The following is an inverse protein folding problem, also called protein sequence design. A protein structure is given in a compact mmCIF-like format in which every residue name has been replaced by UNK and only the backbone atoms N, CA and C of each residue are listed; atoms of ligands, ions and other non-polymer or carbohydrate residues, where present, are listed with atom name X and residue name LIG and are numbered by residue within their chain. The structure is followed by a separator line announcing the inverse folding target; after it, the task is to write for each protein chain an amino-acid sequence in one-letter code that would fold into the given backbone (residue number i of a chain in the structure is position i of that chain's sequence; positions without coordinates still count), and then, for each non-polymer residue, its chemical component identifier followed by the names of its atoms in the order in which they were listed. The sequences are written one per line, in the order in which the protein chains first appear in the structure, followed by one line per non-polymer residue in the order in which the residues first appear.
data_IF_531876607264
#
_entry.id   IF_531876607264
#
_cell.length_a   1.000
_cell.length_b   1.000
_cell.length_c   1.000
_cell.angle_alpha   90.00
_cell.angle_beta   90.00
_cell.angle_gamma   90.00
#
_symmetry.space_group_name_H-M   'P 1'
#
loop_
_entity.id
_entity.type
_entity.pdbx_description
1 polymer ?
#
# COMPACT_ATOMS: atom_id res chain seq x y z
N UNK A 1 -2.55 23.64 0.70
CA UNK A 1 -1.98 23.78 -0.54
C UNK A 1 -3.12 23.99 -1.62
N UNK A 2 -3.87 25.38 -1.62
CA UNK A 2 -4.43 25.45 -2.39
C UNK A 2 -4.68 25.39 -3.85
N UNK A 3 -5.53 25.31 -5.23
CA UNK A 3 -5.58 24.75 -6.62
C UNK A 3 -4.89 25.95 -7.09
N UNK A 4 -4.61 27.17 -7.00
CA UNK A 4 -3.92 28.53 -7.44
C UNK A 4 -2.62 28.10 -7.04
N UNK A 5 -2.00 28.20 -6.05
CA UNK A 5 -1.15 27.81 -5.41
C UNK A 5 0.09 26.01 -6.39
N UNK A 6 -0.67 25.45 -6.10
CA UNK A 6 -0.09 24.10 -7.37
C UNK A 6 -0.37 24.66 -8.42
N UNK A 7 -0.87 25.06 -8.61
CA UNK A 7 -0.98 25.78 -10.27
C UNK A 7 0.31 26.39 -10.61
N UNK A 8 0.99 27.65 -9.55
CA UNK A 8 1.82 28.63 -9.84
C UNK A 8 2.99 27.42 -9.84
N UNK A 9 3.26 26.51 -9.13
CA UNK A 9 3.93 25.27 -8.38
C UNK A 9 4.31 24.96 -10.02
N UNK A 10 3.70 24.16 -10.54
CA UNK A 10 3.39 23.63 -11.96
C UNK A 10 3.73 24.21 -12.65
N UNK A 11 3.41 26.01 -12.82
CA UNK A 11 4.08 26.77 -14.43
C UNK A 11 5.53 27.10 -14.15
N UNK A 12 5.66 27.28 -12.62
CA UNK A 12 7.79 27.46 -12.37
C UNK A 12 9.16 26.11 -12.74
N UNK A 13 7.95 24.91 -12.43
CA UNK A 13 8.54 23.88 -12.85
C UNK A 13 8.60 23.89 -14.45
N UNK A 14 7.89 23.74 -15.10
CA UNK A 14 7.73 24.42 -16.64
C UNK A 14 8.87 25.57 -17.05
N UNK A 15 8.65 26.08 -16.44
CA UNK A 15 9.57 27.75 -17.40
C UNK A 15 10.94 27.39 -16.78
N UNK A 16 11.34 26.22 -15.48
CA UNK A 16 12.93 25.94 -15.63
C UNK A 16 13.09 25.16 -16.56
N UNK A 17 12.25 24.54 -17.48
CA UNK A 17 12.70 23.19 -18.23
C UNK A 17 12.78 22.04 -17.80
N UNK A 18 12.09 21.89 -16.31
CA UNK A 18 11.89 20.23 -15.35
C UNK A 18 11.80 19.06 -16.70
N UNK A 19 10.92 19.27 -17.40
CA UNK A 19 10.64 17.92 -18.51
C UNK A 19 11.54 18.71 -19.83
N UNK A 20 12.86 18.03 -19.88
CA UNK A 20 13.87 18.17 -21.11
C UNK A 20 13.51 17.13 -22.08
N UNK A 21 14.08 17.21 -22.90
CA UNK A 21 14.07 16.08 -24.05
C UNK A 21 14.64 14.62 -23.91
N UNK A 22 15.30 15.00 -22.42
CA UNK A 22 16.45 13.63 -22.13
C UNK A 22 15.42 13.05 -20.49
N UNK A 23 14.13 13.75 -20.45
CA UNK A 23 13.11 12.90 -19.25
C UNK A 23 12.76 11.60 -19.85
N UNK A 24 13.04 10.77 -19.20
CA UNK A 24 12.56 9.06 -19.74
C UNK A 24 11.44 8.81 -18.83
N UNK A 25 11.46 9.27 -17.29
CA UNK A 25 10.47 8.72 -16.44
C UNK A 25 9.81 9.99 -15.55
N UNK A 26 8.47 10.23 -15.63
CA UNK A 26 7.56 11.11 -14.73
C UNK A 26 7.01 10.38 -13.82
N UNK A 27 7.12 10.30 -12.53
CA UNK A 27 6.49 9.66 -11.90
C UNK A 27 5.46 10.50 -10.48
N UNK A 28 4.05 10.71 -10.95
CA UNK A 28 3.05 11.38 -9.77
C UNK A 28 2.78 10.46 -9.01
N UNK A 29 2.75 10.48 -7.82
CA UNK A 29 2.29 10.05 -6.63
C UNK A 29 1.58 10.27 -5.85
N UNK A 30 0.54 9.86 -5.33
CA UNK A 30 -1.16 10.85 -4.66
C UNK A 30 -1.45 9.86 -3.64
N UNK A 31 -1.27 10.31 -2.45
CA UNK A 31 -2.16 8.96 -1.05
C UNK A 31 -3.93 10.47 -0.86
N UNK A 32 -4.71 9.14 -0.65
CA UNK A 32 -5.60 9.82 0.00
C UNK A 32 -6.02 9.11 1.20
N UNK A 33 -6.58 9.11 2.33
CA UNK A 33 -6.52 8.24 3.09
C UNK A 33 -8.11 8.91 3.89
N UNK A 34 -8.60 8.01 3.69
CA UNK A 34 -10.64 7.85 3.67
C UNK A 34 -10.95 7.65 5.65
N UNK A 35 -11.18 8.38 5.91
CA UNK A 35 -11.34 8.41 7.57
C UNK A 35 -12.68 7.32 8.08
N UNK A 36 -13.54 7.63 6.72
CA UNK A 36 -15.00 6.43 7.10
C UNK A 36 -14.70 4.94 6.92
N UNK A 37 -13.57 4.74 5.39
CA UNK A 37 -13.17 3.62 5.60
C UNK A 37 -11.98 2.95 6.00
N UNK A 38 -11.48 3.80 6.84
CA UNK A 38 -9.63 3.92 6.86
C UNK A 38 -9.02 3.22 6.14
N UNK A 39 -9.49 3.11 4.83
CA UNK A 39 -8.85 2.93 3.87
C UNK A 39 -7.35 4.41 3.27
N UNK A 40 -6.32 3.95 3.19
CA UNK A 40 -5.42 4.57 2.16
C UNK A 40 -5.21 4.10 0.83
N UNK A 41 -5.75 4.82 0.13
CA UNK A 41 -5.42 4.93 -1.21
C UNK A 41 -4.16 5.25 -1.43
N UNK A 42 -3.63 4.65 -2.18
CA UNK A 42 -2.35 4.86 -2.73
C UNK A 42 -2.41 4.83 -4.39
N UNK A 43 -2.13 5.52 -4.87
CA UNK A 43 -2.10 6.04 -6.97
C UNK A 43 -0.70 6.66 -7.04
N UNK A 44 -0.54 5.76 -8.44
CA UNK A 44 0.98 6.04 -8.91
C UNK A 44 0.37 6.64 -10.60
N UNK A 45 0.71 7.95 -10.65
CA UNK A 45 0.48 7.67 -12.28
C UNK A 45 2.23 7.88 -12.71
N UNK A 46 2.41 6.81 -13.95
CA UNK A 46 3.49 6.58 -14.90
C UNK A 46 3.96 7.26 -16.00
N UNK A 47 4.12 8.55 -16.49
CA UNK A 47 4.66 8.83 -17.93
C UNK A 47 5.90 8.25 -18.34
N UNK A 48 5.97 7.71 -19.28
CA UNK A 48 7.19 6.91 -20.30
C UNK A 48 7.85 8.34 -20.82
N UNK A 49 8.56 8.42 -21.70
CA UNK A 49 8.87 9.09 -22.74
C UNK A 49 9.95 8.32 -23.01
N UNK A 50 9.68 8.02 -24.73
CA UNK A 50 10.58 6.93 -25.52
C UNK A 50 11.33 7.76 -26.40
N UNK A 51 12.58 6.84 -26.42
CA UNK A 51 13.80 7.12 -27.40
C UNK A 51 13.27 8.13 -28.14
N UNK A 52 12.33 7.38 -29.16
CA UNK A 52 12.37 7.95 -30.47
C UNK A 52 11.56 9.12 -30.44
N UNK A 53 10.39 9.48 -29.35
CA UNK A 53 9.36 10.43 -29.13
C UNK A 53 8.49 9.62 -29.20
N UNK A 54 7.26 10.21 -28.58
CA UNK A 54 5.99 9.84 -28.12
C UNK A 54 6.18 9.62 -26.40
N UNK A 55 5.09 8.98 -25.84
CA UNK A 55 4.94 9.11 -24.63
C UNK A 55 4.16 7.87 -23.94
N UNK A 56 4.11 6.84 -23.22
CA UNK A 56 2.83 6.15 -22.64
C UNK A 56 2.81 6.59 -21.42
N UNK A 57 1.65 5.81 -20.71
CA UNK A 57 1.12 6.25 -19.87
C UNK A 57 0.58 4.95 -19.22
N UNK A 58 0.59 4.71 -17.53
CA UNK A 58 0.49 3.80 -16.62
C UNK A 58 0.07 4.42 -15.43
N UNK A 59 -1.43 3.90 -15.05
CA UNK A 59 -1.67 4.01 -13.64
C UNK A 59 -1.94 3.08 -13.11
N UNK A 60 -1.81 3.17 -11.97
CA UNK A 60 -1.47 2.13 -11.24
C UNK A 60 -2.58 2.68 -9.48
N UNK A 61 -3.47 1.87 -8.83
CA UNK A 61 -4.43 2.22 -7.56
C UNK A 61 -4.13 1.61 -6.90
N UNK A 62 -3.67 1.16 -5.30
CA UNK A 62 -3.76 0.63 -4.72
C UNK A 62 -4.30 0.74 -3.28
N UNK A 63 -5.14 -0.19 -2.92
CA UNK A 63 -6.12 0.40 -1.52
C UNK A 63 -5.07 -0.72 -0.51
N UNK A 64 -4.61 0.54 0.65
CA UNK A 64 -4.25 -0.60 2.07
C UNK A 64 -4.88 0.05 3.00
N UNK A 65 -5.23 -0.59 4.06
CA UNK A 65 -5.96 -1.25 4.97
C UNK A 65 -4.86 -0.38 5.77
N UNK A 66 -4.78 1.18 6.46
CA UNK A 66 -3.55 1.64 7.17
C UNK A 66 -3.77 0.72 8.87
N UNK A 67 -3.41 0.19 8.92
CA UNK A 67 -3.73 -0.30 10.13
C UNK A 67 -4.60 -1.12 11.07
N UNK A 68 -5.03 -2.74 10.53
CA UNK A 68 -6.21 -3.03 10.77
C UNK A 68 -6.50 -3.20 12.63
N UNK A 69 -5.52 -2.82 13.60
CA UNK A 69 -5.06 -2.48 14.65
C UNK A 69 -5.60 -1.10 15.21
N UNK A 70 -5.89 0.17 14.62
CA UNK A 70 -5.69 1.26 14.99
C UNK A 70 -7.11 1.43 15.46
N UNK A 71 -7.98 1.50 14.42
CA UNK A 71 -9.58 1.68 14.80
C UNK A 71 -9.97 1.89 16.58
N UNK A 72 -9.93 0.97 17.47
CA UNK A 72 -10.04 1.55 18.66
C UNK A 72 -8.82 3.21 19.53
N UNK A 73 -7.49 3.47 18.74
CA UNK A 73 -7.25 4.35 19.53
C UNK A 73 -7.24 6.41 18.37
N UNK A 74 -8.20 6.09 17.45
CA UNK A 74 -8.59 7.09 16.70
C UNK A 74 -9.54 7.74 16.65
N UNK A 75 -11.08 6.59 16.98
CA UNK A 75 -12.37 6.97 16.81
C UNK A 75 -13.05 6.34 17.94
N UNK A 76 -13.31 6.71 19.38
CA UNK A 76 -14.09 6.42 20.35
C UNK A 76 -15.74 6.29 20.51
N UNK A 77 -15.63 7.14 19.72
CA UNK A 77 -17.13 7.50 19.91
C UNK A 77 -18.47 7.23 18.53
N UNK A 78 -18.09 6.65 17.60
CA UNK A 78 -19.24 5.83 16.62
C UNK A 78 -18.67 4.80 16.42
N UNK A 79 -18.03 3.98 16.94
CA UNK A 79 -17.54 2.63 17.44
C UNK A 79 -17.86 1.74 17.60
N UNK A 80 -19.05 1.42 18.51
CA UNK A 80 -18.69 0.95 19.92
C UNK A 80 -19.71 -0.67 20.03
N UNK A 81 -20.32 -0.99 18.81
CA UNK A 81 -21.40 -1.93 19.13
C UNK A 81 -21.26 -3.11 17.93
N UNK A 82 -20.85 -3.00 16.93
CA UNK A 82 -20.71 -3.79 15.26
C UNK A 82 -19.14 -4.77 15.50
N UNK A 83 -18.12 -3.48 15.85
CA UNK A 83 -17.00 -3.94 15.31
C UNK A 83 -16.10 -4.51 16.44
N UNK A 84 -16.44 -4.80 17.91
CA UNK A 84 -15.23 -5.53 18.66
C UNK A 84 -15.30 -6.87 18.62
N UNK A 85 -16.26 -7.26 18.43
CA UNK A 85 -16.39 -8.67 17.84
C UNK A 85 -15.98 -9.15 16.57
N UNK A 86 -16.06 -8.52 15.53
CA UNK A 86 -15.63 -9.16 13.87
C UNK A 86 -13.88 -8.51 13.91
N UNK A 87 -13.75 -7.87 15.16
CA UNK A 87 -11.95 -7.52 15.12
C UNK A 87 -10.98 -8.53 15.77
N UNK A 88 -11.65 -9.35 17.17
CA UNK A 88 -11.26 -9.97 18.12
C UNK A 88 -11.40 -11.36 17.12
N UNK A 89 -12.09 -11.56 16.52
CA UNK A 89 -12.51 -12.62 15.56
C UNK A 89 -11.28 -12.86 14.36
N UNK A 90 -10.82 -11.90 13.72
CA UNK A 90 -10.16 -11.79 12.78
C UNK A 90 -9.11 -11.79 13.16
N UNK A 91 -8.75 -11.20 14.57
CA UNK A 91 -6.69 -11.47 15.37
C UNK A 91 -6.79 -12.89 15.61
N UNK A 92 -7.95 -13.61 16.29
CA UNK A 92 -7.86 -14.92 16.67
C UNK A 92 -7.87 -15.80 15.50
N UNK A 93 -8.35 -15.58 14.14
CA UNK A 93 -8.46 -16.01 13.28
C UNK A 93 -6.79 -16.35 12.64
N UNK A 94 -5.90 -14.91 12.66
CA UNK A 94 -4.39 -14.50 12.32
C UNK A 94 -3.89 -15.10 13.14
N UNK A 95 -3.84 -15.38 14.22
CA UNK A 95 -3.34 -16.03 15.30
C UNK A 95 -3.24 -17.86 15.04
N UNK A 96 -4.29 -18.52 14.82
CA UNK A 96 -4.34 -19.74 14.84
C UNK A 96 -3.55 -20.20 13.40
N UNK A 97 -4.25 -19.58 12.86
CA UNK A 97 -3.39 -19.71 11.17
C UNK A 97 -1.60 -19.52 12.28
N UNK A 98 -0.88 -18.17 12.24
CA UNK A 98 0.20 -18.49 12.50
C UNK A 98 0.87 -20.08 13.33
N UNK A 99 -0.35 -20.21 14.35
CA UNK A 99 -0.02 -21.44 15.36
C UNK A 99 0.44 -22.99 13.91
N UNK A 100 -0.56 -22.53 12.97
CA UNK A 100 -0.69 -23.78 12.47
C UNK A 100 0.05 -23.89 11.07
N UNK A 101 0.90 -22.67 11.08
CA UNK A 101 1.96 -23.11 9.83
C UNK A 101 3.29 -23.17 11.00
N UNK A 102 3.44 -23.12 12.07
CA UNK A 102 4.09 -22.90 12.74
C UNK A 102 4.48 -24.91 12.41
N UNK A 103 3.29 -24.80 13.39
CA UNK A 103 3.10 -27.02 13.08
C UNK A 103 3.53 -27.49 11.95
N UNK A 104 3.15 -26.87 11.28
CA UNK A 104 3.31 -27.16 9.65
C UNK A 104 4.87 -27.25 9.36
N UNK A 105 5.95 -26.53 9.61
CA UNK A 105 7.04 -25.70 9.69
C UNK A 105 7.98 -27.23 10.42
N UNK A 106 6.98 -27.56 11.26
CA UNK A 106 8.26 -28.18 12.41
C UNK A 106 7.74 -29.73 11.85
N UNK A 107 6.62 -29.85 11.33
CA UNK A 107 6.20 -31.13 10.48
C UNK A 107 7.80 -31.76 10.01
N UNK A 108 7.73 -30.15 8.34
CA UNK A 108 8.33 -30.81 7.55
C UNK A 108 9.60 -31.02 7.95
N UNK A 109 10.25 -30.08 8.51
CA UNK A 109 11.51 -30.41 9.40
C UNK A 109 11.75 -31.67 9.76
N UNK A 110 10.89 -32.01 10.67
CA UNK A 110 10.90 -33.60 11.25
C UNK A 110 11.76 -34.34 10.19
N UNK A 111 10.31 -34.18 8.97
CA UNK A 111 10.18 -35.11 7.64
C UNK A 111 11.41 -34.99 7.25
N UNK A 112 12.06 -34.13 6.77
CA UNK A 112 13.38 -33.96 6.26
C UNK A 112 14.51 -34.06 6.83
N UNK A 113 14.38 -34.05 8.21
CA UNK A 113 15.86 -34.95 8.99
C UNK A 113 15.40 -36.27 8.91
N UNK A 114 14.39 -36.82 8.77
CA UNK A 114 14.05 -38.16 8.79
C UNK A 114 14.26 -39.10 7.54
N UNK A 115 14.30 -38.20 6.12
CA UNK A 115 14.71 -38.44 5.22
C UNK A 115 16.31 -37.98 4.68
N UNK A 116 16.76 -37.36 5.62
CA UNK A 116 18.17 -37.96 5.20
C UNK A 116 18.94 -36.62 4.79
N UNK A 117 18.01 -35.46 4.25
CA UNK A 117 18.44 -34.43 3.35
C UNK A 117 18.67 -33.28 3.98
N UNK A 118 19.62 -32.82 5.53
CA UNK A 118 20.64 -32.28 5.75
C UNK A 118 21.87 -32.93 6.71
N UNK A 119 22.37 -34.01 6.07
CA UNK A 119 23.40 -34.93 5.65
C UNK A 119 24.54 -34.70 5.07
#
# INVERSE_FOLDING_TARGET
ISAAEWEERVLSLRDRGFLDKHARILNVYFNAFNVNTQLLMCARLQIRFNHFGGMTRRASVRTLSLNRHLGPVFNSDRWNQGYHVSHGLKLAVEALFVIFLGIVLVAQIREAMTAGLFY
#
